data_IF_965131557962
#
_entry.id   IF_965131557962
#
_cell.length_a   1.000
_cell.length_b   1.000
_cell.length_c   1.000
_cell.angle_alpha   90.00
_cell.angle_beta   90.00
_cell.angle_gamma   90.00
#
_symmetry.space_group_name_H-M   'P 1'
#
loop_
_entity.id
_entity.type
_entity.pdbx_description
1 polymer ?
#
# COMPACT_ATOMS: atom_id res chain seq x y z
N UNK A 1 9.76 3.34 -10.86
CA UNK A 1 8.52 4.44 -9.53
C UNK A 1 7.32 4.40 -9.88
N UNK A 2 6.33 4.18 -9.52
CA UNK A 2 4.74 4.71 -10.16
C UNK A 2 4.47 5.21 -8.99
N UNK A 3 3.95 6.58 -9.39
CA UNK A 3 3.16 7.77 -8.02
C UNK A 3 2.03 7.79 -8.52
N UNK A 4 1.43 7.90 -7.53
CA UNK A 4 -0.49 7.81 -7.78
C UNK A 4 -0.73 8.97 -6.30
N UNK A 5 -1.74 9.78 -7.37
CA UNK A 5 -2.67 10.23 -6.65
C UNK A 5 -4.08 9.75 -6.93
N UNK A 6 -4.70 9.98 -5.95
CA UNK A 6 -6.17 9.06 -6.06
C UNK A 6 -7.66 10.53 -5.07
N UNK A 7 -8.12 10.38 -5.54
CA UNK A 7 -9.34 11.52 -5.24
C UNK A 7 -10.30 10.39 -4.57
N UNK A 8 -10.55 10.71 -3.44
CA UNK A 8 -11.38 9.48 -2.39
C UNK A 8 -12.63 9.89 -3.23
N UNK A 9 -13.31 8.25 -3.68
CA UNK A 9 -15.19 8.01 -3.86
C UNK A 9 -15.81 8.71 -2.78
N UNK A 10 -16.47 9.82 -3.61
CA UNK A 10 -17.73 10.67 -2.94
C UNK A 10 -16.83 11.46 -1.70
N UNK A 11 -16.14 12.03 -1.87
CA UNK A 11 -15.69 12.73 -0.46
C UNK A 11 -14.58 13.71 -1.40
N UNK A 12 -15.06 14.91 -1.83
CA UNK A 12 -14.76 15.46 -3.11
C UNK A 12 -13.16 16.53 -2.40
N UNK A 13 -13.14 16.84 -0.92
CA UNK A 13 -11.95 17.00 -0.22
C UNK A 13 -10.65 15.85 0.34
N UNK A 14 -10.55 15.21 0.03
CA UNK A 14 -10.20 13.81 0.24
C UNK A 14 -9.15 13.60 -0.81
N UNK A 15 -7.91 12.88 -0.45
CA UNK A 15 -7.11 12.13 -1.66
C UNK A 15 -6.26 11.07 -0.66
N UNK A 16 -5.63 10.68 -1.50
CA UNK A 16 -4.21 9.62 -1.40
C UNK A 16 -3.52 10.14 -2.30
N UNK A 17 -2.80 10.05 -1.80
CA UNK A 17 -1.03 9.97 -2.19
C UNK A 17 -0.28 9.20 -1.69
N UNK A 18 1.00 8.44 -3.16
CA UNK A 18 1.35 7.15 -2.21
C UNK A 18 2.39 6.62 -3.72
N UNK A 19 3.90 6.36 -3.18
CA UNK A 19 4.48 5.39 -4.41
C UNK A 19 4.65 4.06 -4.03
N UNK A 20 4.64 3.19 -5.34
CA UNK A 20 5.01 2.00 -5.64
C UNK A 20 6.74 2.05 -5.97
N UNK A 21 7.33 1.25 -5.51
CA UNK A 21 8.32 1.12 -5.70
C UNK A 21 9.02 -0.22 -5.97
N UNK A 22 9.37 -1.07 -7.27
CA UNK A 22 10.34 -1.71 -7.75
C UNK A 22 11.36 -1.66 -8.08
N UNK A 23 12.52 -2.52 -7.22
CA UNK A 23 13.21 -2.68 -7.72
C UNK A 23 13.94 -4.12 -8.70
N UNK A 24 15.22 -3.37 -9.30
CA UNK A 24 15.39 -3.66 -10.51
C UNK A 24 16.78 -5.11 -10.01
N UNK A 25 17.00 -4.77 -8.65
CA UNK A 25 18.26 -5.96 -8.43
C UNK A 25 17.68 -7.20 -6.97
N UNK A 26 16.14 -6.48 -6.91
CA UNK A 26 15.33 -7.40 -5.77
C UNK A 26 14.11 -7.31 -5.90
N UNK A 27 13.74 -8.97 -7.19
CA UNK A 27 12.69 -9.68 -7.95
C UNK A 27 12.02 -9.91 -6.21
N UNK A 28 11.18 -9.45 -6.30
CA UNK A 28 9.78 -9.79 -5.62
C UNK A 28 9.78 -9.18 -4.20
N UNK A 29 10.56 -8.02 -4.17
CA UNK A 29 10.19 -7.02 -3.19
C UNK A 29 9.45 -5.68 -3.76
N UNK A 30 8.57 -5.21 -3.07
CA UNK A 30 8.02 -4.41 -3.54
C UNK A 30 7.20 -3.18 -2.64
N UNK A 31 7.89 -2.18 -2.25
CA UNK A 31 7.70 -0.97 -1.60
C UNK A 31 6.80 0.00 -1.53
N UNK A 32 6.38 0.61 -0.49
CA UNK A 32 4.96 1.54 -1.12
C UNK A 32 5.52 2.64 -0.29
N UNK A 33 5.33 3.81 -0.21
CA UNK A 33 5.69 5.06 0.71
C UNK A 33 4.25 5.85 0.92
N UNK A 34 3.53 5.83 1.84
CA UNK A 34 2.73 6.78 2.15
C UNK A 34 2.70 8.41 2.26
N UNK A 35 2.24 9.02 1.57
CA UNK A 35 2.32 10.41 1.76
C UNK A 35 1.04 11.11 2.25
N UNK A 36 -0.13 10.93 1.99
CA UNK A 36 -1.02 11.38 2.63
C UNK A 36 -2.25 10.66 2.21
N UNK A 37 -2.75 9.85 3.34
CA UNK A 37 -4.28 9.48 3.22
C UNK A 37 -4.91 9.58 4.32
N UNK A 38 -6.48 10.80 3.52
CA UNK A 38 -6.86 11.12 4.74
C UNK A 38 -7.82 10.35 5.01
N UNK A 39 -8.15 8.93 5.14
CA UNK A 39 -9.12 8.30 6.01
C UNK A 39 -8.67 7.34 6.86
N UNK A 40 -7.27 7.91 6.78
CA UNK A 40 -6.03 6.40 7.40
C UNK A 40 -6.82 5.25 6.96
N UNK A 41 -6.70 4.63 6.08
CA UNK A 41 -7.52 3.24 5.98
C UNK A 41 -8.47 2.53 6.11
N UNK A 42 -9.29 3.36 6.53
CA UNK A 42 -10.14 2.87 7.11
C UNK A 42 -11.70 2.15 6.04
N UNK A 43 -11.28 2.96 4.69
CA UNK A 43 -12.18 2.60 3.51
C UNK A 43 -11.28 1.25 2.70
N UNK A 44 -10.36 1.22 2.91
CA UNK A 44 -9.32 0.28 2.09
C UNK A 44 -8.83 -0.92 2.46
N UNK A 45 -8.48 -2.06 1.40
CA UNK A 45 -7.61 -2.81 1.66
C UNK A 45 -6.15 -2.87 0.90
N UNK A 46 -4.97 -2.81 1.83
CA UNK A 46 -3.58 -2.86 1.70
C UNK A 46 -2.88 -3.72 1.98
N UNK A 47 -2.28 -4.61 0.67
CA UNK A 47 -1.62 -5.47 0.05
C UNK A 47 -1.29 -5.68 -0.98
N UNK A 48 -0.60 -6.91 -1.37
CA UNK A 48 0.04 -7.19 -2.83
C UNK A 48 -0.36 -8.71 -2.99
N UNK A 49 -0.65 -8.89 -4.52
CA UNK A 49 -1.38 -9.78 -4.54
C UNK A 49 -0.38 -10.21 -6.23
N UNK A 50 0.43 -11.15 -6.02
CA UNK A 50 0.74 -11.42 -7.19
C UNK A 50 -0.19 -12.15 -8.25
N UNK A 51 -0.80 -13.02 -8.61
CA UNK A 51 -2.53 -13.25 -9.52
C UNK A 51 -3.15 -13.73 -9.16
N UNK A 52 -4.28 -13.87 -9.67
CA UNK A 52 -5.89 -14.20 -9.19
C UNK A 52 -5.80 -15.39 -8.29
N UNK A 53 -4.90 -16.28 -8.24
CA UNK A 53 -4.76 -17.31 -6.97
C UNK A 53 -3.67 -17.42 -6.32
N UNK A 54 -3.39 -15.96 -6.26
CA UNK A 54 -1.87 -15.88 -5.41
C UNK A 54 -0.70 -16.23 -5.74
N UNK A 55 0.11 -16.13 -4.94
CA UNK A 55 0.32 -15.51 -3.19
C UNK A 55 -0.25 -14.18 -2.95
N UNK A 56 -1.04 -13.82 -2.09
CA UNK A 56 -1.66 -12.66 -1.37
C UNK A 56 -1.26 -12.12 -0.39
N UNK A 57 -0.42 -11.14 0.06
CA UNK A 57 0.10 -10.36 1.47
C UNK A 57 -1.25 -9.53 1.81
N UNK A 58 -1.40 -9.94 2.90
CA UNK A 58 -2.54 -8.36 3.80
C UNK A 58 -1.47 -7.38 4.92
N UNK A 59 -1.71 -6.47 4.18
CA UNK A 59 -1.83 -5.62 5.68
C UNK A 59 -3.00 -5.18 6.46
N UNK A 60 -3.43 -5.07 6.04
CA UNK A 60 -4.32 -4.27 6.62
C UNK A 60 -5.96 -4.17 5.67
N UNK A 61 -7.12 -4.41 6.01
CA UNK A 61 -8.38 -4.36 5.63
C UNK A 61 -9.40 -3.26 6.44
N UNK A 62 -9.91 -2.62 5.93
CA UNK A 62 -10.59 -1.19 6.90
C UNK A 62 -10.46 -1.01 8.31
N UNK A 63 -9.29 -1.21 8.19
CA UNK A 63 -8.77 -0.66 10.05
C UNK A 63 -8.31 1.12 9.96
N UNK A 64 -9.28 1.56 10.66
CA UNK A 64 -9.10 2.75 11.10
C UNK A 64 -7.53 3.17 11.64
N UNK A 65 -6.50 4.30 10.76
CA UNK A 65 -5.38 4.69 11.25
C UNK A 65 -4.57 3.23 11.11
N UNK A 66 -4.20 2.48 10.54
CA UNK A 66 -3.61 1.62 9.86
C UNK A 66 -3.12 2.03 8.56
N UNK A 67 -2.78 3.13 8.23
CA UNK A 67 -1.92 3.69 6.91
C UNK A 67 -1.62 5.67 7.54
N UNK A 68 -0.75 5.61 7.47
CA UNK A 68 -0.42 7.11 8.10
C UNK A 68 0.24 7.69 7.28
N UNK A 69 0.40 9.11 7.35
CA UNK A 69 1.39 10.04 6.70
C UNK A 69 2.86 9.31 6.91
N UNK A 70 3.90 9.14 5.89
CA UNK A 70 5.34 9.16 6.15
C UNK A 70 5.55 7.64 6.39
N UNK A 71 4.12 6.53 6.59
CA UNK A 71 4.35 4.98 6.53
C UNK A 71 4.84 4.24 5.15
N UNK A 72 5.92 4.01 5.67
CA UNK A 72 6.56 2.52 4.79
C UNK A 72 6.15 1.11 4.82
N UNK A 73 5.57 0.33 3.78
CA UNK A 73 5.30 -1.29 3.91
C UNK A 73 6.51 -1.35 2.98
N UNK A 74 7.15 -2.48 3.29
CA UNK A 74 8.14 -3.32 2.17
C UNK A 74 7.38 -4.68 2.38
N UNK A 75 6.59 -5.36 1.29
CA UNK A 75 6.53 -6.64 1.04
C UNK A 75 7.41 -7.17 0.67
N UNK A 76 7.03 -8.63 0.59
CA UNK A 76 8.46 -9.73 0.20
C UNK A 76 7.21 -10.90 -0.15
N UNK A 77 7.32 -10.67 -1.20
CA UNK A 77 6.20 -12.26 -1.86
C UNK A 77 6.59 -13.22 -1.92
N UNK A 78 8.19 -13.10 -1.95
CA UNK A 78 9.07 -14.43 -1.98
C UNK A 78 8.63 -15.18 -0.97
N UNK A 79 8.60 -14.40 0.51
CA UNK A 79 8.57 -15.08 1.88
C UNK A 79 6.85 -14.95 2.29
N UNK A 80 5.98 -14.23 1.35
CA UNK A 80 4.52 -13.79 2.14
C UNK A 80 4.73 -13.05 3.04
N UNK A 81 5.48 -12.51 2.93
CA UNK A 81 5.46 -11.32 4.45
C UNK A 81 5.70 -9.83 4.47
N UNK A 82 5.91 -9.30 5.20
CA UNK A 82 5.88 -7.99 5.20
C UNK A 82 6.46 -7.34 6.20
N UNK A 83 7.06 -5.51 5.81
CA UNK A 83 7.16 -5.23 7.28
C UNK A 83 6.94 -3.80 6.99
N UNK A 84 6.47 -2.47 8.20
CA UNK A 84 6.08 -1.80 8.59
C UNK A 84 7.22 -0.91 9.38
N UNK A 85 7.39 0.52 8.80
CA UNK A 85 8.04 1.77 9.33
C UNK A 85 7.42 2.81 9.16
#
# INVERSE_FOLDING_TARGET
IVEYYCSHYQQEMEYYHFQVIFFEDKPGIVQYIYYDISDGGITCTVGVQSSSNGPFIQYSFRQANSVMPNMTLIFDTNTGTYTKF
#
